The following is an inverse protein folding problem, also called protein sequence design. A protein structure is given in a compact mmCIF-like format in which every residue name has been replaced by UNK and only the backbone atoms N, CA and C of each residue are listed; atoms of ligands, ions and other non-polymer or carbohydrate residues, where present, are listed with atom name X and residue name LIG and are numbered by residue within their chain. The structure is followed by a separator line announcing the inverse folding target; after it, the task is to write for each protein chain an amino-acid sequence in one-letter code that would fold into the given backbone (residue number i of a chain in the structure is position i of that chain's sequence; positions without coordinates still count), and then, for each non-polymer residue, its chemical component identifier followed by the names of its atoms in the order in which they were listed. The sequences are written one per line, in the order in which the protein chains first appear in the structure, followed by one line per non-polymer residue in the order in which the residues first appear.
data_IF_633002009549
#
_entry.id   IF_633002009549
#
_cell.length_a   1.000
_cell.length_b   1.000
_cell.length_c   1.000
_cell.angle_alpha   90.00
_cell.angle_beta   90.00
_cell.angle_gamma   90.00
#
_symmetry.space_group_name_H-M   'P 1'
#
loop_
_entity.id
_entity.type
_entity.pdbx_description
1 polymer ?
#
# COMPACT_ATOMS: atom_id res chain seq x y z
N UNK A 1 60.31 35.86 -58.47
CA UNK A 1 61.27 35.38 -57.72
C UNK A 1 60.77 35.17 -56.33
N UNK A 2 60.96 33.72 -55.80
CA UNK A 2 60.52 33.00 -55.59
C UNK A 2 60.88 33.49 -53.34
N UNK A 3 60.18 33.86 -52.79
CA UNK A 3 60.50 33.87 -51.22
C UNK A 3 59.52 32.29 -50.81
N UNK A 4 60.03 31.86 -50.39
CA UNK A 4 59.44 30.80 -49.10
C UNK A 4 60.08 31.26 -47.55
N UNK A 5 58.10 31.19 -47.41
CA UNK A 5 58.37 31.13 -46.00
C UNK A 5 58.15 29.77 -45.43
N UNK A 6 58.87 29.35 -44.36
CA UNK A 6 58.75 28.10 -43.53
C UNK A 6 57.22 27.88 -43.30
N UNK A 7 56.38 26.95 -43.05
CA UNK A 7 55.23 26.50 -42.21
C UNK A 7 55.87 25.84 -41.35
N UNK A 8 55.44 25.92 -39.92
CA UNK A 8 55.53 24.99 -38.76
C UNK A 8 53.91 24.42 -38.81
N UNK A 9 53.67 22.75 -39.17
CA UNK A 9 52.22 22.50 -39.29
C UNK A 9 52.36 21.37 -38.05
N UNK A 10 51.52 21.46 -37.00
CA UNK A 10 51.20 21.07 -35.93
C UNK A 10 50.76 19.64 -36.43
N UNK A 11 51.12 18.55 -36.35
CA UNK A 11 50.63 17.59 -36.61
C UNK A 11 49.93 17.18 -34.93
N UNK A 12 48.58 16.89 -35.21
CA UNK A 12 47.20 16.76 -34.27
C UNK A 12 47.37 15.09 -35.20
N UNK A 13 47.60 13.81 -34.50
CA UNK A 13 47.35 12.79 -34.85
C UNK A 13 45.91 12.31 -34.79
N UNK A 14 44.53 12.41 -35.78
CA UNK A 14 43.21 11.44 -35.62
C UNK A 14 44.03 9.79 -35.28
N UNK A 15 43.79 10.03 -34.26
CA UNK A 15 43.58 8.63 -33.56
C UNK A 15 42.22 7.70 -33.85
N UNK A 16 41.88 7.08 -35.41
CA UNK A 16 41.03 6.38 -35.19
C UNK A 16 41.11 5.14 -33.76
N UNK A 17 40.23 5.68 -32.78
CA UNK A 17 39.66 4.20 -32.05
C UNK A 17 38.51 3.36 -32.91
N UNK A 18 39.06 2.22 -33.82
CA UNK A 18 38.22 1.15 -34.18
C UNK A 18 37.63 0.18 -32.53
N UNK A 19 35.78 0.85 -32.48
CA UNK A 19 35.77 0.80 -31.37
C UNK A 19 34.69 -1.25 -32.34
N UNK A 20 35.80 -1.44 -31.55
CA UNK A 20 35.33 -3.39 -31.32
C UNK A 20 33.90 -3.93 -30.88
N UNK A 21 33.05 -3.53 -31.57
CA UNK A 21 31.64 -4.26 -30.68
C UNK A 21 31.97 -5.61 -30.38
N UNK A 22 32.58 -5.55 -29.11
CA UNK A 22 31.85 -6.88 -28.44
C UNK A 22 31.02 -7.07 -27.87
N UNK A 23 30.10 -8.16 -29.21
CA UNK A 23 29.10 -8.31 -28.22
C UNK A 23 28.87 -9.47 -27.25
N UNK A 24 28.86 -8.73 -25.91
CA UNK A 24 28.23 -9.02 -24.68
C UNK A 24 27.06 -10.15 -24.75
N UNK A 25 27.18 -11.29 -24.69
CA UNK A 25 25.54 -12.10 -24.96
C UNK A 25 25.07 -11.29 -23.25
N UNK A 26 23.85 -11.48 -23.81
CA UNK A 26 22.99 -10.62 -22.84
C UNK A 26 22.85 -11.19 -21.80
N UNK A 27 23.05 -10.94 -20.65
CA UNK A 27 22.95 -11.58 -19.89
C UNK A 27 21.67 -11.13 -19.18
N UNK A 28 20.52 -11.87 -19.17
CA UNK A 28 19.77 -12.02 -18.43
C UNK A 28 19.51 -11.92 -17.57
N UNK A 29 19.20 -10.85 -17.09
CA UNK A 29 18.29 -10.02 -15.26
C UNK A 29 17.19 -11.04 -15.23
N UNK A 30 17.61 -12.25 -15.60
CA UNK A 30 15.86 -13.51 -15.27
C UNK A 30 16.09 -14.45 -14.69
N UNK A 31 17.38 -15.03 -14.12
CA UNK A 31 17.42 -16.42 -13.43
C UNK A 31 18.46 -16.57 -12.48
N UNK A 32 18.97 -15.38 -11.16
CA UNK A 32 19.62 -15.67 -10.37
C UNK A 32 18.65 -14.84 -8.97
N UNK A 33 17.33 -15.21 -9.08
CA UNK A 33 16.85 -15.41 -7.69
C UNK A 33 15.74 -16.29 -7.74
N UNK A 34 15.80 -17.78 -7.77
CA UNK A 34 15.08 -18.92 -7.32
C UNK A 34 15.32 -19.23 -5.82
N UNK A 35 15.36 -18.87 -4.97
CA UNK A 35 15.39 -19.14 -3.69
C UNK A 35 13.53 -19.44 -3.46
N UNK A 36 13.02 -20.25 -3.89
CA UNK A 36 11.70 -21.38 -3.37
C UNK A 36 11.64 -21.14 -2.24
N UNK A 37 11.16 -20.13 -1.65
CA UNK A 37 10.70 -20.52 -0.11
C UNK A 37 10.22 -21.71 -0.17
N UNK A 38 10.36 -22.39 1.10
CA UNK A 38 9.60 -23.89 1.54
C UNK A 38 7.99 -23.19 1.84
N UNK A 39 7.15 -24.70 1.73
CA UNK A 39 5.76 -24.58 1.33
C UNK A 39 5.72 -23.81 3.03
N UNK A 40 4.31 -23.45 3.33
CA UNK A 40 3.99 -22.85 4.70
C UNK A 40 3.34 -23.83 5.31
N UNK A 41 3.55 -24.37 6.48
CA UNK A 41 3.61 -25.53 7.32
C UNK A 41 2.03 -24.91 8.09
N UNK A 42 1.90 -24.07 8.39
CA UNK A 42 0.92 -23.49 9.21
C UNK A 42 0.11 -22.66 7.54
N UNK A 43 -1.11 -22.93 7.55
CA UNK A 43 -2.03 -22.94 6.33
C UNK A 43 -3.35 -22.50 6.68
N UNK A 44 -4.17 -21.64 5.73
CA UNK A 44 -5.72 -21.89 5.46
C UNK A 44 -6.31 -23.04 5.49
N UNK A 45 -5.86 -23.87 5.31
CA UNK A 45 -6.58 -25.47 4.65
C UNK A 45 -6.42 -25.74 6.31
N UNK A 46 -5.10 -25.52 6.70
CA UNK A 46 -5.20 -26.61 8.26
C UNK A 46 -5.77 -26.10 9.56
N UNK A 47 -6.00 -24.30 9.28
CA UNK A 47 -6.95 -24.08 9.98
C UNK A 47 -8.69 -24.37 9.93
N UNK A 48 -9.00 -24.01 8.42
CA UNK A 48 -10.04 -24.82 8.05
C UNK A 48 -10.40 -26.35 8.49
N UNK A 49 -9.43 -26.84 8.87
CA UNK A 49 -9.67 -28.71 8.69
C UNK A 49 -9.67 -29.03 10.24
N UNK A 50 -9.94 -28.13 11.18
CA UNK A 50 -9.46 -28.61 12.57
C UNK A 50 -7.71 -29.34 12.73
N UNK A 51 -7.11 -28.92 11.68
CA UNK A 51 -5.86 -29.74 12.14
C UNK A 51 -4.65 -28.94 13.22
N UNK A 52 -5.57 -27.51 13.54
CA UNK A 52 -4.86 -26.86 14.34
C UNK A 52 -5.71 -26.75 15.87
N UNK A 53 -4.53 -26.89 16.65
CA UNK A 53 -5.24 -26.84 17.90
C UNK A 53 -5.00 -25.67 18.47
N UNK A 54 -5.85 -24.38 18.74
CA UNK A 54 -5.60 -23.68 19.30
C UNK A 54 -5.83 -23.08 20.67
N UNK A 55 -4.65 -22.95 21.27
CA UNK A 55 -4.06 -23.24 23.07
C UNK A 55 -4.66 -22.47 23.23
N UNK A 56 -5.65 -22.23 24.36
CA UNK A 56 -6.47 -21.05 25.56
C UNK A 56 -5.27 -20.53 26.54
N UNK A 57 -4.97 -19.53 26.71
CA UNK A 57 -4.31 -19.27 28.32
C UNK A 57 -4.75 -19.33 29.07
N UNK A 58 -4.90 -19.90 30.45
CA UNK A 58 -5.74 -20.03 31.69
C UNK A 58 -5.43 -18.36 32.50
N UNK A 59 -4.12 -17.79 31.85
CA UNK A 59 -4.36 -16.43 32.28
C UNK A 59 -4.94 -15.19 31.70
N UNK A 60 -5.79 -15.55 30.43
CA UNK A 60 -7.09 -15.00 29.61
C UNK A 60 -8.14 -14.48 31.06
N UNK A 61 -7.54 -14.17 32.29
CA UNK A 61 -8.89 -13.77 33.24
C UNK A 61 -9.11 -12.30 32.84
N UNK A 62 -9.07 -11.36 31.84
CA UNK A 62 -9.18 -10.02 31.35
C UNK A 62 -10.11 -10.67 30.43
N UNK A 63 -11.53 -11.04 31.15
CA UNK A 63 -12.98 -10.22 30.66
C UNK A 63 -13.49 -10.22 29.16
N UNK A 64 -13.13 -11.56 28.75
CA UNK A 64 -14.22 -11.49 27.52
C UNK A 64 -14.09 -13.00 26.91
N UNK A 65 -14.77 -13.82 27.38
CA UNK A 65 -15.04 -15.72 26.92
C UNK A 65 -14.64 -15.12 25.12
N UNK A 66 -14.27 -15.57 24.87
CA UNK A 66 -14.03 -16.94 24.00
C UNK A 66 -15.01 -16.27 22.44
N UNK A 67 -15.33 -15.27 22.42
CA UNK A 67 -15.93 -14.95 21.01
C UNK A 67 -15.79 -14.08 19.86
N UNK A 68 -14.69 -13.62 20.26
CA UNK A 68 -13.85 -12.49 19.18
C UNK A 68 -12.51 -12.87 18.57
N UNK A 69 -12.40 -14.66 17.82
CA UNK A 69 -11.66 -14.98 17.30
C UNK A 69 -10.82 -13.67 16.02
N UNK A 70 -11.48 -13.27 16.04
CA UNK A 70 -11.39 -12.76 14.87
C UNK A 70 -10.51 -11.22 14.59
N UNK A 71 -9.79 -11.13 15.57
CA UNK A 71 -8.44 -9.65 15.80
C UNK A 71 -7.35 -9.69 17.44
N UNK A 72 -7.56 -11.14 17.37
CA UNK A 72 -6.40 -11.87 18.49
C UNK A 72 -5.53 -12.40 18.16
N UNK A 73 -3.78 -12.13 18.24
CA UNK A 73 -2.98 -13.60 18.17
C UNK A 73 -3.29 -14.26 19.18
N UNK A 74 -3.13 -15.55 18.09
CA UNK A 74 -3.26 -16.69 19.44
C UNK A 74 -2.16 -17.92 19.27
N UNK A 75 -1.98 -18.58 20.04
CA UNK A 75 -0.94 -19.82 19.92
C UNK A 75 -2.21 -21.32 19.71
N UNK A 76 -1.14 -21.67 18.34
CA UNK A 76 -1.67 -22.89 18.03
C UNK A 76 -0.73 -24.06 17.59
N UNK A 77 -0.95 -25.36 18.22
CA UNK A 77 -0.33 -26.67 17.86
C UNK A 77 -0.60 -27.23 16.17
N UNK A 78 0.34 -27.98 15.59
CA UNK A 78 0.27 -28.34 13.86
C UNK A 78 0.70 -29.83 14.51
N UNK A 79 -0.39 -30.85 14.44
CA UNK A 79 0.38 -32.35 14.84
C UNK A 79 2.19 -32.44 14.03
N UNK A 80 2.63 -32.94 14.87
CA UNK A 80 4.11 -33.30 14.24
C UNK A 80 4.92 -32.14 13.97
N UNK A 81 4.60 -30.52 14.13
CA UNK A 81 4.75 -29.24 13.49
C UNK A 81 5.16 -28.57 14.14
N UNK A 82 4.78 -28.62 15.19
CA UNK A 82 5.36 -27.63 16.83
C UNK A 82 3.90 -26.52 16.78
N UNK A 83 4.30 -25.44 17.85
CA UNK A 83 3.71 -24.54 18.19
C UNK A 83 3.83 -23.11 17.36
N UNK A 84 2.75 -22.15 16.68
CA UNK A 84 3.52 -21.20 16.43
C UNK A 84 2.52 -19.91 17.12
N UNK A 85 2.74 -18.73 16.99
CA UNK A 85 2.12 -17.64 17.05
C UNK A 85 1.31 -17.28 15.85
N UNK A 86 -0.36 -17.26 15.86
CA UNK A 86 -1.08 -17.26 14.75
C UNK A 86 -2.10 -15.83 14.48
N UNK A 87 -1.89 -15.08 13.44
CA UNK A 87 -3.33 -14.26 13.19
C UNK A 87 -4.00 -14.69 12.10
N UNK A 88 -5.29 -14.61 13.07
CA UNK A 88 -7.06 -15.59 12.31
C UNK A 88 -7.62 -14.36 11.95
N UNK A 89 -6.90 -12.80 12.27
CA UNK A 89 -7.98 -11.64 11.62
C UNK A 89 -8.10 -11.59 10.37
N UNK A 90 -7.52 -12.36 9.14
CA UNK A 90 -7.82 -12.39 8.01
C UNK A 90 -8.29 -13.85 7.61
N UNK A 91 -8.53 -14.88 8.21
CA UNK A 91 -9.06 -16.32 8.44
C UNK A 91 -9.65 -16.68 7.05
N UNK A 92 -11.12 -15.58 7.56
CA UNK A 92 -12.57 -15.72 6.89
C UNK A 92 -12.33 -14.73 5.66
N UNK A 93 -11.18 -13.81 5.28
CA UNK A 93 -10.90 -13.45 4.47
C UNK A 93 -10.03 -13.93 3.33
N UNK A 94 -9.60 -15.57 3.42
CA UNK A 94 -8.97 -16.41 2.75
C UNK A 94 -7.62 -15.78 2.74
N UNK A 95 -6.97 -15.07 3.83
CA UNK A 95 -5.29 -15.40 4.38
C UNK A 95 -5.20 -15.44 5.82
N UNK A 96 -3.89 -15.66 5.32
CA UNK A 96 -3.60 -16.57 7.10
C UNK A 96 -1.81 -16.24 7.22
N UNK A 97 -1.69 -15.67 8.57
CA UNK A 97 -0.13 -15.62 8.90
C UNK A 97 -0.39 -16.52 10.18
N UNK A 98 0.99 -16.88 10.70
CA UNK A 98 1.87 -17.64 11.67
C UNK A 98 3.30 -17.20 11.46
N UNK A 99 3.60 -17.44 12.96
CA UNK A 99 5.44 -16.93 13.49
C UNK A 99 5.74 -17.90 14.53
N UNK A 100 6.87 -18.00 14.32
CA UNK A 100 7.73 -18.86 15.13
C UNK A 100 9.23 -18.50 15.54
N UNK A 101 9.78 -18.51 16.23
CA UNK A 101 11.22 -17.59 16.67
C UNK A 101 12.14 -17.08 15.31
N UNK A 102 12.01 -18.47 14.06
CA UNK A 102 12.82 -17.82 12.88
C UNK A 102 12.26 -18.26 12.05
N UNK A 103 10.72 -18.06 11.77
CA UNK A 103 10.17 -18.44 10.71
C UNK A 103 8.75 -17.80 10.51
N UNK A 104 8.52 -17.02 9.56
CA UNK A 104 7.38 -16.92 9.03
C UNK A 104 6.08 -17.64 8.10
N UNK A 105 5.00 -18.17 8.44
CA UNK A 105 4.21 -18.72 7.03
C UNK A 105 3.15 -17.82 7.08
N UNK A 106 2.92 -17.33 5.85
CA UNK A 106 1.84 -16.97 4.41
C UNK A 106 1.13 -18.17 3.74
N UNK A 107 -0.37 -17.74 4.15
CA UNK A 107 -1.30 -18.53 3.51
C UNK A 107 -2.12 -17.67 3.08
N UNK A 108 -2.73 -18.26 1.50
CA UNK A 108 -3.94 -17.22 1.35
C UNK A 108 -4.53 -17.94 -0.04
N UNK A 109 -5.95 -17.40 -0.41
CA UNK A 109 -6.63 -18.17 -1.22
C UNK A 109 -6.22 -17.56 -2.72
N UNK A 110 -6.27 -18.64 -3.31
CA UNK A 110 -5.51 -18.14 -5.41
C UNK A 110 -6.46 -18.00 -5.59
N UNK A 111 -6.05 -17.43 -6.67
CA UNK A 111 -6.99 -16.63 -8.25
C UNK A 111 -6.10 -18.13 -9.23
N UNK A 112 -7.01 -18.52 -10.27
CA UNK A 112 -6.64 -19.59 -11.06
C UNK A 112 -5.39 -18.97 -11.84
N UNK A 113 -4.36 -19.89 -11.84
CA UNK A 113 -2.86 -19.41 -13.24
C UNK A 113 -2.70 -18.26 -12.84
N UNK A 114 -2.18 -17.97 -11.59
CA UNK A 114 -1.94 -16.67 -11.26
C UNK A 114 -0.24 -17.11 -10.33
N UNK A 115 0.62 -16.39 -10.42
CA UNK A 115 2.00 -16.48 -8.89
C UNK A 115 1.58 -14.99 -8.82
N UNK A 116 2.31 -15.70 -7.55
CA UNK A 116 2.54 -14.27 -6.23
C UNK A 116 3.89 -13.35 -6.19
N UNK A 117 3.99 -12.69 -5.81
CA UNK A 117 5.71 -11.84 -5.26
C UNK A 117 4.93 -11.39 -3.64
N UNK A 118 6.26 -12.02 -3.02
CA UNK A 118 6.10 -11.76 -1.91
C UNK A 118 7.35 -10.68 -1.59
N UNK A 119 6.97 -9.74 -0.89
CA UNK A 119 7.58 -8.62 0.01
C UNK A 119 7.86 -9.09 1.32
N UNK A 120 8.93 -8.70 2.14
CA UNK A 120 9.39 -8.43 3.09
C UNK A 120 9.48 -7.20 3.84
N UNK A 121 9.08 -5.65 4.19
CA UNK A 121 9.75 -4.93 5.00
C UNK A 121 9.73 -3.65 3.37
N UNK A 122 8.84 -4.06 2.46
CA UNK A 122 8.80 -3.26 0.88
C UNK A 122 9.98 -3.75 0.31
N UNK A 123 10.91 -4.55 0.92
CA UNK A 123 11.74 -5.77 -0.11
C UNK A 123 11.27 -6.86 -0.78
N UNK A 124 11.58 -7.04 -2.07
CA UNK A 124 11.23 -8.30 -2.40
C UNK A 124 11.84 -9.55 -2.07
N UNK A 125 10.83 -10.65 -1.68
CA UNK A 125 11.90 -12.26 -1.20
C UNK A 125 11.23 -13.26 -1.87
N UNK A 126 10.46 -13.05 -2.40
CA UNK A 126 10.00 -14.39 -2.84
C UNK A 126 9.16 -14.24 -4.36
N UNK A 127 9.13 -15.25 -5.14
CA UNK A 127 7.89 -15.37 -6.39
C UNK A 127 7.18 -16.71 -6.21
N UNK A 128 6.05 -17.16 -6.32
CA UNK A 128 5.35 -18.25 -5.70
C UNK A 128 4.45 -18.64 -6.76
N UNK A 129 3.79 -20.14 -7.19
CA UNK A 129 2.49 -20.13 -8.11
C UNK A 129 1.66 -20.62 -7.52
N UNK A 130 2.16 -21.14 -5.61
CA UNK A 130 0.93 -21.78 -4.73
C UNK A 130 0.26 -20.64 -3.92
N UNK A 131 -0.50 -21.30 -2.92
CA UNK A 131 -1.40 -20.70 -1.54
C UNK A 131 -0.85 -20.68 -0.56
N UNK A 132 1.01 -20.32 -0.70
CA UNK A 132 0.91 -20.40 0.41
C UNK A 132 3.25 -20.28 0.69
N UNK A 133 3.50 -19.49 1.66
CA UNK A 133 5.16 -19.42 1.51
C UNK A 133 5.47 -19.42 2.88
N UNK A 134 6.50 -19.91 3.05
CA UNK A 134 7.45 -20.01 4.27
C UNK A 134 8.94 -18.99 4.36
N UNK A 135 8.67 -17.76 4.67
CA UNK A 135 10.12 -16.75 5.54
C UNK A 135 10.41 -18.02 6.35
N UNK A 136 11.98 -18.27 6.18
CA UNK A 136 13.23 -18.54 7.21
C UNK A 136 13.99 -17.34 7.62
N UNK A 137 13.82 -16.31 7.36
CA UNK A 137 14.91 -15.26 7.30
C UNK A 137 14.49 -14.31 8.21
N UNK A 138 12.69 -14.31 8.85
CA UNK A 138 12.76 -13.09 9.79
C UNK A 138 13.62 -12.92 11.16
N UNK A 139 14.00 -12.02 11.81
CA UNK A 139 14.52 -11.99 13.05
C UNK A 139 13.70 -12.08 13.76
N UNK A 140 13.80 -12.68 15.32
CA UNK A 140 13.28 -13.08 16.34
C UNK A 140 13.22 -11.46 17.19
N UNK A 141 12.26 -11.68 17.85
CA UNK A 141 11.31 -10.42 18.41
C UNK A 141 11.37 -9.08 17.96
N UNK A 142 11.61 -9.02 16.29
CA UNK A 142 11.02 -8.39 14.97
C UNK A 142 9.68 -8.48 14.89
N UNK A 143 9.24 -7.51 14.24
CA UNK A 143 7.99 -7.22 13.84
C UNK A 143 8.11 -7.07 12.09
N UNK A 144 7.56 -7.95 11.40
CA UNK A 144 8.13 -7.48 9.94
C UNK A 144 6.75 -7.33 8.95
N UNK A 145 6.61 -7.32 8.13
CA UNK A 145 5.88 -6.09 7.40
C UNK A 145 5.65 -7.02 5.95
N UNK A 146 4.64 -8.30 5.94
CA UNK A 146 4.68 -8.58 4.54
C UNK A 146 3.90 -8.51 3.79
N UNK A 147 4.18 -8.43 2.82
CA UNK A 147 3.12 -8.49 1.53
C UNK A 147 3.16 -9.16 -0.20
N UNK A 148 2.07 -9.53 -0.33
CA UNK A 148 1.88 -10.41 -1.13
C UNK A 148 0.76 -10.14 -2.19
N UNK A 149 1.45 -10.40 -3.55
CA UNK A 149 1.00 -9.87 -5.11
C UNK A 149 0.63 -10.61 -5.70
N UNK A 150 -0.27 -10.39 -6.26
CA UNK A 150 -0.73 -11.68 -7.61
C UNK A 150 -0.34 -10.49 -8.44
N UNK A 151 0.46 -11.36 -9.55
CA UNK A 151 1.70 -11.17 -10.51
C UNK A 151 0.61 -11.45 -11.62
N UNK A 152 0.66 -10.17 -12.90
CA UNK A 152 -0.11 -10.66 -14.16
C UNK A 152 0.61 -12.10 -14.96
N UNK A 153 -0.49 -12.70 -15.27
CA UNK A 153 0.19 -13.58 -16.45
C UNK A 153 1.20 -13.53 -17.14
N UNK A 154 2.15 -14.37 -18.12
CA UNK A 154 3.28 -13.86 -18.83
C UNK A 154 2.31 -13.73 -20.16
N UNK A 155 1.54 -14.44 -20.66
CA UNK A 155 0.47 -14.09 -22.24
C UNK A 155 -0.26 -13.23 -22.12
N UNK A 156 0.26 -12.12 -21.27
CA UNK A 156 -0.87 -10.69 -22.15
C UNK A 156 -2.22 -10.02 -21.62
N UNK A 157 -2.74 -10.48 -20.33
CA UNK A 157 -4.37 -9.55 -19.77
C UNK A 157 -3.31 -9.15 -18.53
N UNK A 158 -4.14 -7.57 -19.02
CA UNK A 158 -3.31 -6.95 -17.76
C UNK A 158 -4.80 -7.64 -16.51
N UNK A 159 -4.50 -7.82 -14.98
CA UNK A 159 -5.29 -7.93 -14.17
C UNK A 159 -6.62 -7.88 -14.14
N UNK A 160 -8.12 -8.42 -14.55
CA UNK A 160 -9.12 -7.72 -14.10
C UNK A 160 -9.24 -6.89 -12.99
N UNK A 161 -10.30 -6.05 -12.17
CA UNK A 161 -10.12 -5.50 -11.13
C UNK A 161 -10.55 -6.68 -9.87
N UNK A 162 -11.52 -7.84 -10.14
CA UNK A 162 -11.30 -8.98 -9.58
C UNK A 162 -10.14 -10.00 -9.70
N UNK A 163 -8.96 -10.34 -10.25
CA UNK A 163 -7.96 -10.69 -10.11
C UNK A 163 -7.09 -10.33 -9.11
N UNK A 164 -6.60 -8.99 -8.86
CA UNK A 164 -5.44 -8.22 -8.61
C UNK A 164 -5.58 -8.40 -7.05
N UNK A 165 -5.60 -9.52 -6.49
CA UNK A 165 -5.19 -9.52 -5.17
C UNK A 165 -4.28 -9.26 -4.28
N UNK A 166 -4.25 -8.35 -3.26
CA UNK A 166 -2.77 -8.23 -2.37
C UNK A 166 -3.06 -8.70 -1.13
N UNK A 167 -2.43 -8.99 -0.29
CA UNK A 167 -2.41 -9.75 0.85
C UNK A 167 -1.42 -9.51 1.94
N UNK A 168 -1.58 -8.86 3.13
CA UNK A 168 -0.21 -8.58 4.07
C UNK A 168 -0.77 -8.55 5.41
N UNK A 169 0.60 -8.45 5.83
CA UNK A 169 0.73 -8.86 7.28
C UNK A 169 1.80 -8.34 8.12
N UNK A 170 1.17 -8.06 9.56
CA UNK A 170 2.60 -7.26 10.42
C UNK A 170 2.33 -8.63 11.20
N UNK A 171 3.81 -9.06 11.26
CA UNK A 171 4.12 -10.43 12.00
C UNK A 171 4.94 -10.20 12.71
N UNK A 172 4.74 -10.28 14.22
CA UNK A 172 5.68 -10.63 15.62
C UNK A 172 6.04 -11.73 15.11
N UNK A 173 7.56 -11.70 15.34
CA UNK A 173 8.22 -13.13 15.22
C UNK A 173 8.66 -13.38 16.99
N UNK A 174 8.15 -13.84 17.48
CA UNK A 174 8.13 -14.31 19.01
C UNK A 174 9.84 -13.97 19.01
N UNK A 175 10.24 -13.62 20.26
CA UNK A 175 11.81 -13.71 20.75
C UNK A 175 12.11 -14.83 21.50
N UNK A 176 10.93 -15.69 22.05
CA UNK A 176 11.33 -16.81 22.81
C UNK A 176 10.32 -17.72 22.72
N UNK A 177 10.57 -19.33 23.01
CA UNK A 177 9.78 -19.99 22.82
C UNK A 177 8.10 -19.92 23.92
N UNK A 178 8.22 -19.24 25.10
CA UNK A 178 7.06 -18.79 25.39
C UNK A 178 6.55 -18.21 24.85
N UNK A 179 5.33 -19.07 24.02
CA UNK A 179 4.12 -18.18 22.66
C UNK A 179 3.16 -17.85 23.48
N UNK A 180 2.80 -18.56 24.71
CA UNK A 180 1.60 -17.83 25.16
C UNK A 180 2.03 -17.26 25.84
N UNK A 181 2.82 -16.35 26.38
CA UNK A 181 3.29 -15.32 27.15
C UNK A 181 3.57 -14.57 26.23
N UNK A 182 4.23 -14.27 25.18
CA UNK A 182 4.66 -13.29 23.63
C UNK A 182 3.06 -12.84 23.40
N UNK A 183 2.19 -13.94 23.04
CA UNK A 183 0.94 -13.82 22.14
C UNK A 183 0.03 -12.90 23.31
N UNK A 184 -0.27 -13.36 24.72
CA UNK A 184 -0.63 -12.37 25.76
C UNK A 184 0.11 -10.96 25.68
N UNK A 185 1.02 -11.03 25.74
CA UNK A 185 2.04 -9.50 26.37
C UNK A 185 1.36 -8.62 24.49
N UNK A 186 1.41 -9.22 23.60
CA UNK A 186 0.95 -8.71 22.09
C UNK A 186 -0.13 -8.37 22.44
N UNK A 187 -1.31 -8.72 22.66
CA UNK A 187 -2.65 -8.58 22.76
C UNK A 187 -3.04 -7.70 24.12
N UNK A 188 -2.07 -7.52 25.23
CA UNK A 188 -2.26 -6.58 26.22
C UNK A 188 -2.05 -5.43 25.53
N UNK A 189 -0.87 -4.99 24.63
CA UNK A 189 -0.41 -4.17 24.40
C UNK A 189 -1.26 -3.64 23.41
N UNK A 190 -1.71 -4.39 22.54
CA UNK A 190 -3.12 -4.05 21.40
C UNK A 190 -4.26 -2.84 22.49
N UNK A 191 -4.83 -3.91 23.37
CA UNK A 191 -5.79 -3.48 24.26
C UNK A 191 -5.51 -1.81 25.61
N UNK A 192 -4.73 -1.86 26.14
CA UNK A 192 -4.07 -0.52 26.14
C UNK A 192 -3.83 0.29 25.44
N UNK A 193 -3.32 0.15 24.13
CA UNK A 193 -3.49 1.37 23.54
C UNK A 193 -4.82 1.58 22.99
N UNK A 194 -5.70 0.43 22.85
CA UNK A 194 -7.33 1.52 22.76
C UNK A 194 -7.51 1.83 23.96
N UNK A 195 -7.89 1.05 24.86
CA UNK A 195 -8.00 1.86 26.55
C UNK A 195 -7.30 3.07 26.56
N UNK A 196 -6.33 3.11 26.58
CA UNK A 196 -5.52 4.76 26.38
C UNK A 196 -6.13 5.61 25.30
N UNK A 197 -6.50 5.32 24.29
CA UNK A 197 -7.12 5.88 23.38
C UNK A 197 -8.92 6.50 23.41
N UNK A 198 -9.09 5.90 24.06
CA UNK A 198 -10.50 6.06 24.57
C UNK A 198 -10.68 6.87 26.14
N UNK A 199 -9.82 7.04 26.58
CA UNK A 199 -9.19 7.65 27.47
C UNK A 199 -8.87 9.36 27.47
N UNK A 200 -8.29 9.20 25.82
CA UNK A 200 -8.19 10.50 25.64
C UNK A 200 -9.14 11.66 25.51
N UNK A 201 -9.42 12.88 25.57
CA UNK A 201 -10.10 13.87 25.44
C UNK A 201 -11.50 13.52 24.28
N UNK A 202 -12.29 14.13 24.24
CA UNK A 202 -13.58 13.93 22.77
C UNK A 202 -12.61 14.39 21.58
N UNK A 203 -12.05 15.53 21.74
CA UNK A 203 -11.42 15.87 20.44
C UNK A 203 -10.04 15.54 20.38
N UNK A 204 -9.73 14.15 20.60
CA UNK A 204 -8.31 13.42 20.76
C UNK A 204 -8.66 12.19 20.62
N UNK A 205 -9.90 11.59 20.48
CA UNK A 205 -10.22 10.60 20.51
C UNK A 205 -10.09 9.47 19.39
N UNK A 206 -9.01 8.96 18.95
CA UNK A 206 -8.20 7.50 19.11
C UNK A 206 -9.28 6.43 18.62
N UNK A 207 -9.62 6.83 18.05
CA UNK A 207 -10.11 6.24 16.45
C UNK A 207 -9.07 6.03 15.49
N UNK A 208 -9.59 4.28 14.98
CA UNK A 208 -8.09 4.18 13.86
C UNK A 208 -8.84 5.10 12.94
N UNK A 209 -7.87 5.33 11.65
CA UNK A 209 -7.96 6.27 10.54
C UNK A 209 -7.56 5.70 9.22
N UNK A 210 -8.51 5.86 8.46
CA UNK A 210 -8.44 5.92 6.91
C UNK A 210 -7.81 6.75 5.82
N UNK A 211 -6.81 6.91 5.55
CA UNK A 211 -6.41 8.35 4.91
C UNK A 211 -6.10 7.97 3.23
N UNK A 212 -6.91 8.51 2.53
CA UNK A 212 -6.35 8.56 0.91
C UNK A 212 -6.40 10.04 0.28
N UNK A 213 -4.95 10.19 0.20
CA UNK A 213 -4.96 11.77 -0.88
C UNK A 213 -4.07 11.55 -1.95
N UNK A 214 -4.38 12.52 -2.61
CA UNK A 214 -3.51 12.61 -4.17
C UNK A 214 -2.30 14.23 -4.23
N UNK A 215 -1.37 14.13 -4.36
CA UNK A 215 -0.69 15.49 -5.30
C UNK A 215 0.14 15.62 -6.03
N UNK A 216 0.63 16.59 -5.66
CA UNK A 216 1.64 17.16 -7.47
C UNK A 216 2.86 17.31 -6.89
N UNK A 217 3.73 16.41 -7.33
CA UNK A 217 4.94 16.43 -6.61
C UNK A 217 5.65 17.76 -6.63
N UNK A 218 5.48 18.25 -8.08
CA UNK A 218 5.87 19.45 -8.56
C UNK A 218 5.51 20.52 -7.68
N UNK A 219 6.49 22.09 -7.57
CA UNK A 219 5.60 23.01 -7.23
C UNK A 219 4.59 23.80 -8.44
N UNK A 220 4.66 23.28 -9.79
CA UNK A 220 4.13 24.21 -10.57
C UNK A 220 4.35 23.37 -12.02
N UNK A 221 3.05 22.70 -12.83
CA UNK A 221 3.49 22.14 -13.66
C UNK A 221 2.54 22.45 -15.42
N UNK A 222 2.80 22.84 -16.29
CA UNK A 222 2.56 23.42 -17.43
C UNK A 222 1.32 22.61 -17.87
N UNK A 223 0.11 24.59 -18.52
CA UNK A 223 -1.03 24.41 -18.62
C UNK A 223 -1.05 23.65 -19.83
N UNK A 224 -2.25 22.32 -19.85
CA UNK A 224 -2.16 21.75 -21.70
C UNK A 224 -2.54 22.65 -22.35
N UNK A 225 -1.88 22.72 -23.80
CA UNK A 225 -1.73 23.74 -24.75
C UNK A 225 -3.64 23.83 -25.09
N UNK A 226 -4.66 22.87 -24.99
CA UNK A 226 -5.77 22.97 -25.17
C UNK A 226 -6.99 22.42 -24.00
N UNK A 227 -7.75 22.56 -24.10
CA UNK A 227 -8.88 22.79 -23.84
C UNK A 227 -9.05 22.42 -21.85
N UNK A 228 -8.68 23.84 -21.51
CA UNK A 228 -8.93 24.59 -20.09
C UNK A 228 -8.47 26.03 -20.48
N UNK A 229 -9.38 26.99 -19.95
CA UNK A 229 -9.51 28.38 -19.78
C UNK A 229 -8.11 28.88 -20.21
N UNK A 230 -7.01 28.29 -19.86
CA UNK A 230 -5.22 28.47 -19.36
C UNK A 230 -4.75 27.84 -20.32
N UNK A 231 -4.13 28.07 -21.19
CA UNK A 231 -2.52 27.18 -21.93
C UNK A 231 -1.45 27.39 -21.86
N UNK A 232 -0.37 27.80 -23.32
CA UNK A 232 0.27 28.09 -22.96
C UNK A 232 1.03 29.73 -22.26
N UNK A 233 1.68 29.55 -21.84
CA UNK A 233 2.52 30.67 -21.58
C UNK A 233 1.56 30.61 -19.37
N UNK A 234 1.27 29.16 -19.16
CA UNK A 234 0.58 29.36 -17.99
C UNK A 234 0.62 28.02 -17.54
N UNK A 235 0.81 28.34 -15.93
CA UNK A 235 0.95 27.08 -14.89
C UNK A 235 0.10 26.88 -14.03
N UNK A 236 -0.34 25.73 -13.99
CA UNK A 236 -0.84 24.54 -12.76
C UNK A 236 -0.37 25.01 -10.99
N UNK A 237 -0.63 25.09 -10.44
CA UNK A 237 0.27 25.21 -9.52
C UNK A 237 0.14 23.17 -8.23
N UNK A 238 1.05 22.73 -8.10
CA UNK A 238 1.17 21.64 -7.54
C UNK A 238 1.12 21.80 -6.27
N UNK A 239 1.71 20.81 -5.02
CA UNK A 239 2.02 20.27 -3.81
C UNK A 239 3.12 21.02 -3.26
N UNK A 240 4.40 20.35 -4.52
CA UNK A 240 5.88 20.56 -3.55
C UNK A 240 6.09 19.95 -2.67
N UNK A 241 5.75 18.66 -2.57
CA UNK A 241 6.13 17.40 -1.67
C UNK A 241 6.62 16.07 -2.02
N UNK A 242 6.75 15.44 -1.02
CA UNK A 242 6.87 13.51 -1.02
C UNK A 242 5.20 12.68 -0.61
N UNK A 243 5.70 12.06 -1.02
CA UNK A 243 4.72 11.20 0.05
C UNK A 243 4.65 11.42 1.68
N UNK A 244 3.53 11.55 2.22
CA UNK A 244 3.56 11.83 3.78
C UNK A 244 2.05 11.43 4.07
N UNK A 245 1.89 11.16 5.69
CA UNK A 245 0.42 11.17 6.23
C UNK A 245 0.07 12.53 6.88
N UNK A 246 0.77 13.12 6.84
CA UNK A 246 0.71 14.61 7.67
C UNK A 246 1.24 15.90 6.58
N UNK A 247 0.63 16.09 5.38
CA UNK A 247 1.50 16.80 4.36
C UNK A 247 0.63 18.34 5.37
N UNK A 248 1.46 19.21 4.82
CA UNK A 248 0.66 20.35 3.98
C UNK A 248 -0.32 20.90 3.31
N UNK A 249 -0.23 20.39 2.12
CA UNK A 249 -1.54 19.98 1.28
C UNK A 249 -1.72 19.11 0.65
N UNK A 250 -2.64 19.17 -0.58
CA UNK A 250 -3.28 17.87 -1.38
C UNK A 250 -3.55 18.01 -1.98
N UNK A 251 -3.82 17.83 -3.15
CA UNK A 251 -5.20 17.95 -4.60
C UNK A 251 -6.41 16.92 -3.81
N UNK A 252 -6.50 16.51 -3.44
CA UNK A 252 -7.66 15.84 -3.04
C UNK A 252 -7.54 15.22 -1.92
N UNK A 253 -8.53 15.13 -0.31
CA UNK A 253 -8.27 14.33 0.61
C UNK A 253 -9.59 13.95 0.85
N UNK A 254 -9.16 12.36 1.31
CA UNK A 254 -10.39 11.23 1.91
C UNK A 254 -10.36 10.89 2.72
N UNK A 255 -11.21 10.93 4.19
CA UNK A 255 -10.65 10.59 5.47
C UNK A 255 -12.07 9.66 6.19
N UNK A 256 -11.46 8.93 6.87
CA UNK A 256 -12.50 7.80 7.36
C UNK A 256 -11.99 7.75 8.96
N UNK A 257 -12.71 8.14 10.17
CA UNK A 257 -12.69 8.00 11.27
C UNK A 257 -13.10 6.78 11.92
N UNK A 258 -12.46 5.85 12.79
CA UNK A 258 -12.86 4.52 13.10
C UNK A 258 -13.28 4.95 14.46
N UNK A 259 -14.37 4.33 14.95
CA UNK A 259 -15.14 3.76 16.45
C UNK A 259 -14.84 2.65 16.40
N UNK A 260 -14.32 1.76 17.03
CA UNK A 260 -14.39 1.02 16.67
C UNK A 260 -15.24 -0.45 18.06
N UNK A 261 -15.93 1.16 19.08
CA UNK A 261 -16.93 0.63 20.26
C UNK A 261 -18.03 1.04 19.20
N UNK A 262 -18.48 1.61 18.40
CA UNK A 262 -19.47 1.85 17.82
C UNK A 262 -19.59 0.97 16.59
N UNK A 263 -18.82 0.45 16.55
CA UNK A 263 -18.74 -0.43 15.18
C UNK A 263 -18.57 0.02 14.03
N UNK A 264 -17.52 0.41 13.74
CA UNK A 264 -17.00 1.27 12.77
C UNK A 264 -17.14 2.39 12.34
N UNK A 265 -16.64 3.45 11.53
CA UNK A 265 -16.98 4.92 10.53
C UNK A 265 -17.65 5.58 11.38
N UNK A 266 -16.79 6.90 12.24
CA UNK A 266 -18.11 7.63 13.30
C UNK A 266 -18.05 8.95 12.81
N UNK A 267 -17.25 9.15 11.51
CA UNK A 267 -16.87 10.88 10.67
C UNK A 267 -15.99 10.48 9.86
N UNK A 268 -16.38 11.16 8.67
CA UNK A 268 -15.24 10.91 7.40
C UNK A 268 -15.16 12.56 6.87
N UNK A 269 -13.92 12.62 6.11
CA UNK A 269 -13.62 14.43 5.36
C UNK A 269 -13.51 13.69 3.87
N UNK A 270 -13.81 14.64 3.19
CA UNK A 270 -13.79 14.35 1.79
C UNK A 270 -13.67 16.38 1.36
N UNK A 271 -12.61 16.48 0.83
CA UNK A 271 -12.78 17.62 0.16
C UNK A 271 -11.32 17.91 -1.00
N UNK A 272 -11.14 18.68 -1.59
CA UNK A 272 -10.59 19.31 -2.72
C UNK A 272 -9.60 20.51 -2.74
N UNK A 273 -8.60 20.93 -2.77
CA UNK A 273 -7.64 21.75 -2.89
C UNK A 273 -8.44 22.88 -3.68
N UNK A 274 -7.59 23.96 -3.64
CA UNK A 274 -8.15 24.81 -5.16
C UNK A 274 -7.19 24.85 -5.56
N UNK A 275 -7.57 25.06 -6.98
CA UNK A 275 -6.50 25.07 -8.09
C UNK A 275 -6.08 25.90 -8.45
N UNK A 276 -4.74 26.48 -8.45
CA UNK A 276 -3.91 27.75 -8.25
C UNK A 276 -3.39 27.96 -10.16
N UNK A 277 -3.40 29.12 -10.77
CA UNK A 277 -3.33 29.01 -12.22
C UNK A 277 -2.11 30.89 -12.34
N UNK A 278 -1.00 30.84 -12.31
CA UNK A 278 -0.07 31.21 -12.59
C UNK A 278 0.22 31.58 -13.78
N UNK A 279 1.08 32.80 -14.06
CA UNK A 279 1.54 33.29 -15.64
C UNK A 279 2.92 33.02 -15.75
N UNK A 280 3.61 32.89 -17.17
CA UNK A 280 5.10 33.25 -16.76
C UNK A 280 6.37 33.89 -16.19
N UNK A 281 5.24 35.16 -15.83
CA UNK A 281 6.35 35.83 -14.42
C UNK A 281 6.03 34.93 -13.42
N UNK A 282 5.49 33.80 -12.66
CA UNK A 282 5.25 33.67 -11.86
C UNK A 282 3.79 34.20 -10.73
N UNK A 283 3.08 35.13 -11.12
CA UNK A 283 2.31 35.61 -10.55
C UNK A 283 0.98 35.10 -10.62
N UNK A 284 0.36 34.75 -9.72
CA UNK A 284 -1.14 34.21 -9.36
C UNK A 284 -2.01 34.51 -9.63
N UNK A 285 -2.67 34.43 -11.18
CA UNK A 285 -3.85 35.00 -12.13
C UNK A 285 -5.50 34.82 -11.25
N UNK A 286 -5.47 33.27 -11.48
CA UNK A 286 -6.64 32.71 -10.97
C UNK A 286 -6.60 31.73 -9.96
N UNK A 287 -8.03 31.35 -9.06
CA UNK A 287 -7.95 30.32 -7.90
C UNK A 287 -9.08 30.22 -8.67
N UNK A 288 -8.96 29.02 -8.10
CA UNK A 288 -10.77 28.09 -8.06
C UNK A 288 -11.17 26.52 -7.48
N UNK A 289 -11.89 25.84 -6.75
CA UNK A 289 -11.96 24.51 -6.09
C UNK A 289 -12.88 24.33 -7.00
N UNK A 290 -12.41 22.73 -7.47
CA UNK A 290 -13.56 21.81 -8.35
C UNK A 290 -14.92 21.40 -7.15
N UNK A 291 -15.96 21.02 -7.65
CA UNK A 291 -16.90 20.40 -6.70
C UNK A 291 -16.31 19.03 -6.12
N UNK A 292 -16.36 18.77 -4.56
CA UNK A 292 -16.60 17.36 -4.39
C UNK A 292 -16.79 16.38 -4.08
N UNK A 293 -18.29 16.71 -4.82
CA UNK A 293 -19.99 15.57 -5.31
C UNK A 293 -19.02 14.16 -5.18
N UNK A 294 -18.47 13.94 -6.03
CA UNK A 294 -17.71 12.59 -6.35
C UNK A 294 -16.44 12.49 -5.70
N UNK A 295 -16.26 12.88 -4.40
CA UNK A 295 -15.47 12.37 -3.80
C UNK A 295 -16.04 12.21 -2.30
N UNK A 296 -15.88 10.94 -2.01
CA UNK A 296 -16.52 10.16 -1.10
C UNK A 296 -16.07 9.22 -0.24
N UNK A 297 -16.27 9.14 0.82
CA UNK A 297 -16.11 7.80 1.76
C UNK A 297 -17.41 7.00 1.80
N UNK A 298 -17.73 5.40 1.84
CA UNK A 298 -18.84 4.76 2.96
C UNK A 298 -17.93 3.75 3.44
N UNK A 299 -18.70 3.49 4.65
CA UNK A 299 -18.99 2.18 5.33
C UNK A 299 -19.89 1.08 4.55
N UNK A 300 -19.61 0.20 3.78
CA UNK A 300 -20.23 -1.20 3.31
C UNK A 300 -20.94 -1.91 4.49
N UNK A 301 -19.48 -2.35 5.73
CA UNK A 301 -20.01 -3.55 6.63
C UNK A 301 -19.21 -2.79 7.89
N UNK A 302 -19.34 -3.30 8.93
CA UNK A 302 -18.38 -3.52 9.93
C UNK A 302 -19.29 -3.70 11.60
N UNK A 303 -18.13 -3.54 12.27
CA UNK A 303 -18.65 -4.31 14.07
C UNK A 303 -17.43 -3.72 14.46
N UNK A 304 -17.31 -4.32 16.07
CA UNK A 304 -16.23 -4.10 16.82
C UNK A 304 -14.74 -4.43 16.63
N UNK A 305 -14.94 -5.02 15.64
CA UNK A 305 -13.71 -6.01 15.25
C UNK A 305 -13.08 -5.54 13.64
N UNK A 306 -14.34 -5.33 12.95
CA UNK A 306 -13.75 -4.42 11.49
C UNK A 306 -14.68 -4.00 10.67
N UNK A 307 -14.03 -3.34 9.81
CA UNK A 307 -14.90 -2.05 9.07
C UNK A 307 -14.21 -2.40 7.46
N UNK A 308 -15.52 -2.32 6.76
CA UNK A 308 -15.11 -2.59 5.39
C UNK A 308 -15.70 -0.92 5.27
N UNK A 309 -14.17 -0.70 3.94
CA UNK A 309 -14.73 0.92 3.57
C UNK A 309 -14.51 1.23 1.91
N UNK A 310 -15.38 1.92 1.39
CA UNK A 310 -15.04 2.32 -0.25
C UNK A 310 -14.83 3.68 -0.02
N UNK A 311 -13.77 4.05 -0.36
CA UNK A 311 -12.93 5.30 -0.96
C UNK A 311 -13.60 5.53 -2.72
N UNK A 312 -13.70 6.61 -2.89
CA UNK A 312 -13.73 7.28 -4.55
C UNK A 312 -13.59 8.76 -4.37
N UNK A 313 -12.75 8.91 -5.49
CA UNK A 313 -12.45 10.35 -6.21
C UNK A 313 -12.72 10.44 -7.15
N UNK A 314 -13.20 11.68 -7.45
CA UNK A 314 -13.15 12.04 -9.11
C UNK A 314 -13.18 13.29 -8.91
N UNK A 315 -12.38 14.40 -8.99
CA UNK A 315 -12.17 15.72 -8.89
C UNK A 315 -11.40 16.21 -10.47
N UNK A 316 -12.40 17.30 -11.00
CA UNK A 316 -11.83 17.63 -12.45
C UNK A 316 -10.85 18.85 -11.86
N UNK A 317 -10.18 19.61 -12.67
CA UNK A 317 -9.48 20.93 -13.00
C UNK A 317 -10.67 21.46 -13.35
N UNK A 318 -10.87 22.71 -11.95
CA UNK A 318 -12.11 23.56 -12.63
C UNK A 318 -11.67 24.57 -13.30
N UNK A 319 -11.22 24.83 -14.27
CA UNK A 319 -10.83 25.64 -15.30
C UNK A 319 -9.98 25.22 -16.31
N UNK A 320 -11.36 23.68 -16.41
CA UNK A 320 -10.81 22.64 -17.80
C UNK A 320 -12.47 21.85 -17.65
N UNK A 321 -13.05 22.78 -18.94
CA UNK A 321 -14.48 21.83 -18.81
C UNK A 321 -14.58 21.17 -19.96
N UNK A 322 -14.07 20.80 -20.98
CA UNK A 322 -13.96 20.30 -22.62
C UNK A 322 -13.27 18.59 -22.82
N UNK A 323 -12.75 18.42 -21.78
CA UNK A 323 -12.53 17.12 -22.08
C UNK A 323 -12.51 16.61 -20.92
N UNK A 324 -12.60 14.44 -20.23
CA UNK A 324 -12.59 14.14 -18.81
C UNK A 324 -11.13 13.73 -18.26
N UNK A 325 -10.35 14.94 -18.19
CA UNK A 325 -9.40 15.05 -17.45
C UNK A 325 -9.01 15.51 -15.84
N UNK A 326 -10.06 14.43 -15.10
CA UNK A 326 -9.93 14.48 -13.43
C UNK A 326 -8.90 13.53 -13.08
N UNK A 327 -8.96 13.79 -11.67
CA UNK A 327 -8.25 12.78 -10.93
C UNK A 327 -9.23 11.83 -10.78
N UNK A 328 -9.22 10.61 -10.68
CA UNK A 328 -10.17 9.03 -10.39
C UNK A 328 -9.07 8.07 -10.03
N UNK A 329 -9.84 7.75 -9.08
CA UNK A 329 -9.47 6.50 -8.21
C UNK A 329 -10.40 5.82 -7.61
N UNK A 330 -10.97 5.13 -7.30
CA UNK A 330 -11.84 3.87 -6.33
C UNK A 330 -11.18 2.74 -5.65
N UNK A 331 -11.30 2.43 -4.12
CA UNK A 331 -10.90 1.21 -4.07
C UNK A 331 -11.70 0.53 -2.59
N UNK A 332 -11.64 -0.01 -1.96
CA UNK A 332 -12.36 -1.30 -1.44
C UNK A 332 -11.18 -1.45 -0.13
N UNK A 333 -11.28 -0.90 1.05
CA UNK A 333 -10.56 -1.75 2.46
C UNK A 333 -11.28 -2.28 3.21
N UNK A 334 -10.71 -3.57 3.62
CA UNK A 334 -10.99 -3.86 4.76
C UNK A 334 -9.85 -3.26 6.32
N UNK A 335 -10.37 -2.78 6.98
CA UNK A 335 -9.38 -2.78 8.14
C UNK A 335 -10.53 -3.42 10.02
N UNK A 336 -8.99 -3.92 10.01
CA UNK A 336 -9.25 -4.61 11.26
C UNK A 336 -9.14 -3.41 12.81
N UNK A 337 -9.01 -4.14 13.90
CA UNK A 337 -9.01 -3.18 15.97
C UNK A 337 -7.79 -3.18 15.63
N UNK A 338 -6.74 -4.49 15.12
CA UNK A 338 -5.52 -4.17 15.47
C UNK A 338 -4.86 -3.14 14.72
N UNK A 339 -5.25 -3.42 13.22
CA UNK A 339 -4.58 -2.40 12.24
C UNK A 339 -4.83 -3.05 10.88
N UNK A 340 -4.94 -4.16 11.12
CA UNK A 340 -4.41 -4.89 10.00
C UNK A 340 -5.53 -4.36 8.69
N UNK A 341 -5.31 -4.36 7.48
CA UNK A 341 -5.91 -3.94 6.26
C UNK A 341 -6.05 -5.09 5.23
N UNK A 342 -6.70 -5.13 4.58
CA UNK A 342 -6.97 -5.67 3.08
C UNK A 342 -7.39 -4.95 1.89
N UNK A 343 -6.76 -4.74 0.89
CA UNK A 343 -7.74 -3.95 -0.18
C UNK A 343 -8.38 -4.81 -1.12
N UNK A 344 -9.94 -5.42 -1.05
CA UNK A 344 -10.33 -5.72 -1.99
C UNK A 344 -10.46 -5.70 -3.18
N UNK A 345 -10.34 -4.34 -3.69
CA UNK A 345 -10.11 -4.03 -5.10
C UNK A 345 -10.00 -2.49 -5.20
N UNK A 346 -8.99 -2.20 -6.41
CA UNK A 346 -9.09 -1.06 -6.50
C UNK A 346 -8.64 -0.44 -7.69
N UNK A 347 -8.54 1.14 -8.24
CA UNK A 347 -7.85 1.04 -9.00
C UNK A 347 -7.84 3.37 -9.27
N UNK A 348 -7.00 3.45 -9.76
CA UNK A 348 -6.71 4.99 -10.19
C UNK A 348 -6.11 5.36 -11.39
N UNK A 349 -6.20 6.93 -11.33
CA UNK A 349 -5.46 7.56 -12.93
C UNK A 349 -4.17 7.55 -12.53
N UNK A 350 -2.96 7.13 -13.50
CA UNK A 350 -1.51 7.26 -13.06
C UNK A 350 -1.48 9.15 -13.05
N UNK A 351 -1.94 9.20 -12.57
CA UNK A 351 -2.18 11.21 -12.44
C UNK A 351 -3.13 11.60 -11.22
N UNK A 352 -2.41 12.36 -10.17
CA UNK A 352 -1.56 12.97 -9.81
C UNK A 352 -0.35 11.44 -8.69
N UNK A 353 0.14 11.68 -7.86
CA UNK A 353 0.68 10.92 -7.18
C UNK A 353 -0.54 10.82 -5.99
N UNK A 354 -0.66 9.37 -5.35
CA UNK A 354 -1.83 8.46 -4.83
C UNK A 354 -0.95 8.34 -3.52
N UNK A 355 -1.71 8.57 -2.16
CA UNK A 355 -0.91 7.84 -1.18
C UNK A 355 -2.17 7.25 0.27
N UNK A 356 -2.09 6.30 0.59
CA UNK A 356 -2.88 5.94 1.48
C UNK A 356 -2.38 5.27 3.08
N UNK A 357 -2.88 5.59 3.49
CA UNK A 357 -2.53 5.57 5.18
C UNK A 357 -3.65 5.10 5.89
N UNK A 358 -2.94 3.66 6.67
CA UNK A 358 -4.16 3.44 7.85
C UNK A 358 -3.55 3.98 8.95
N UNK A 359 -4.39 4.23 10.24
CA UNK A 359 -4.10 4.12 11.61
C UNK A 359 -4.92 2.98 12.46
N UNK A 360 -4.62 2.17 12.83
CA UNK A 360 -5.46 0.91 13.61
C UNK A 360 -6.26 1.62 14.91
N UNK A 361 -5.18 2.15 15.34
CA UNK A 361 -5.59 2.51 17.03
C UNK A 361 -4.83 4.08 17.20
N UNK A 362 -5.36 4.85 18.06
CA UNK A 362 -5.02 5.93 18.85
C UNK A 362 -3.32 6.51 18.96
N UNK A 363 -2.63 5.17 18.92
CA UNK A 363 -1.24 5.39 19.33
C UNK A 363 -0.26 6.36 18.56
N UNK A 364 -1.22 6.63 17.34
CA UNK A 364 -0.86 7.96 16.06
C UNK A 364 0.48 7.23 15.25
N UNK A 365 0.69 5.31 14.95
CA UNK A 365 1.30 4.34 14.19
C UNK A 365 0.76 5.01 12.98
N UNK A 366 1.23 5.38 11.89
CA UNK A 366 0.56 5.35 10.78
C UNK A 366 1.23 4.90 9.76
N UNK A 367 0.36 3.58 9.38
CA UNK A 367 1.06 2.71 8.14
C UNK A 367 1.21 3.66 6.87
N UNK A 368 1.84 3.02 5.97
CA UNK A 368 1.97 3.22 4.30
C UNK A 368 1.05 2.28 3.81
N UNK A 369 -0.36 2.12 3.09
CA UNK A 369 -0.82 1.50 2.78
C UNK A 369 -0.34 1.11 1.33
N UNK A 370 -0.44 2.24 0.86
CA UNK A 370 -0.22 2.52 -0.31
C UNK A 370 0.44 3.66 -1.12
N UNK A 371 1.50 3.67 -1.93
CA UNK A 371 1.49 4.91 -2.41
C UNK A 371 2.36 4.55 -3.87
N UNK A 372 2.09 5.36 -4.70
CA UNK A 372 2.22 5.78 -6.42
C UNK A 372 2.64 6.88 -7.03
N UNK A 373 3.85 6.84 -7.14
CA UNK A 373 4.29 8.03 -8.28
C UNK A 373 3.38 8.42 -9.32
N UNK A 374 3.06 9.49 -9.96
CA UNK A 374 2.63 9.24 -11.10
C UNK A 374 3.41 8.81 -12.41
N UNK A 375 2.38 8.86 -13.21
CA UNK A 375 3.45 8.17 -14.46
C UNK A 375 3.97 9.38 -15.28
N UNK A 376 2.85 10.02 -15.77
CA UNK A 376 2.97 11.07 -16.60
C UNK A 376 1.59 12.26 -16.91
N UNK A 377 1.79 13.67 -16.75
CA UNK A 377 0.94 14.90 -16.60
C UNK A 377 -0.53 14.28 -17.74
N UNK A 378 -0.08 13.54 -18.33
CA UNK A 378 -1.34 13.29 -20.27
C UNK A 378 -2.15 11.85 -19.42
N UNK A 379 -1.38 11.53 -18.43
CA UNK A 379 -2.28 10.39 -17.58
C UNK A 379 -3.43 10.95 -16.81
N UNK A 380 -3.67 12.20 -16.55
CA UNK A 380 -5.17 12.86 -16.62
C UNK A 380 -6.59 12.57 -17.29
N UNK A 381 -6.03 11.86 -18.72
CA UNK A 381 -6.75 11.58 -19.75
C UNK A 381 -7.01 10.40 -19.91
N UNK A 382 -8.89 10.27 -19.69
CA UNK A 382 -8.96 8.29 -19.67
C UNK A 382 -8.11 7.33 -20.37
N UNK A 383 -7.83 8.04 -21.81
CA UNK A 383 -7.61 7.04 -22.96
C UNK A 383 -6.22 7.37 -23.12
N UNK A 384 -5.43 8.01 -22.61
CA UNK A 384 -4.01 8.43 -22.66
C UNK A 384 -2.93 7.48 -21.46
N UNK A 385 -3.35 6.75 -20.76
CA UNK A 385 -2.68 5.97 -19.96
C UNK A 385 -4.08 4.67 -19.51
N UNK A 386 -3.59 3.60 -19.14
CA UNK A 386 -4.02 2.83 -18.45
C UNK A 386 -4.09 2.73 -16.95
N UNK A 387 -5.29 2.81 -16.15
CA UNK A 387 -5.51 2.56 -14.74
C UNK A 387 -4.54 2.01 -13.86
N UNK A 388 -3.86 2.51 -12.58
CA UNK A 388 -3.24 1.43 -12.11
C UNK A 388 -4.58 0.99 -11.51
N UNK A 389 -3.60 -0.41 -10.66
CA UNK A 389 -4.16 -0.94 -9.49
C UNK A 389 -4.12 -0.50 -8.17
N UNK A 390 -4.99 -0.10 -7.49
CA UNK A 390 -5.14 0.24 -5.82
C UNK A 390 -5.29 -1.03 -5.43
N UNK A 391 -4.14 -1.95 -4.58
CA UNK A 391 -4.09 -2.93 -4.03
C UNK A 391 -2.67 -3.03 -3.13
N UNK A 392 -2.99 -3.31 -1.82
CA UNK A 392 -2.57 -3.40 -0.43
C UNK A 392 -3.16 -3.66 0.91
N UNK A 393 -2.49 -4.21 1.73
CA UNK A 393 -2.95 -4.73 2.77
C UNK A 393 -1.39 -5.24 4.00
N UNK A 394 -2.12 -4.97 4.91
CA UNK A 394 -0.78 -5.08 6.20
C UNK A 394 -1.84 -5.96 7.56
N UNK A 395 -1.17 -6.19 8.53
CA UNK A 395 -1.41 -6.38 9.96
C UNK A 395 -0.96 -5.94 11.41
N UNK A 396 -1.50 -6.32 12.85
CA UNK A 396 -1.09 -5.26 13.89
C UNK A 396 -0.66 -6.08 14.85
#
# INVERSE_FOLDING_TARGET
MVRKKSCVASFLSASVIAMSLVLVPGASYADELNDHGSEAEFTIEAAKSDQMEFMTSEKSTLSRASTDLGSSIQVATLEGRGAAMVDTSLLEKGSFAASGQGFVDLSWETTPGRAYAIFRDDEFVAKVEGSSYRDTQPSAGATHHYRIETLAAPETSALSDDEVTIRGFEVHVPETDDLLAEASNHNQAIDEGIAAAAAAPAAANGYGTVLYRTFIPQPQIDAPVATCDYGSGYKFGGDNRGFSHSPASARTTLGANLNWAAGGMSSHAAWVDPTKVYNSAGAKVAEKTASAKDVWVKQLAGNTSYVDLRFSVKAGNPFCTSLPNSIQGAFTITVTRNGSYSIISGSHRQMPNHEIYVMGNATGNWKTVYTRSYASELCLIAMACPTATISGSGSY
#
